data_IF_660502217163
#
_entry.id   IF_660502217163
#
_cell.length_a   1.000
_cell.length_b   1.000
_cell.length_c   1.000
_cell.angle_alpha   90.00
_cell.angle_beta   90.00
_cell.angle_gamma   90.00
#
_symmetry.space_group_name_H-M   'P 1'
#
loop_
_entity.id
_entity.type
_entity.pdbx_description
1 polymer ?
#
# COMPACT_ATOMS: atom_id res chain seq x y z
N UNK A 1 18.64 12.43 -2.67
CA UNK A 1 18.09 12.20 -3.22
C UNK A 1 16.80 11.23 -3.52
N UNK A 2 15.72 10.93 -3.83
CA UNK A 2 15.31 9.80 -3.88
C UNK A 2 14.07 10.13 -4.67
N UNK A 3 12.82 8.37 -5.10
CA UNK A 3 11.69 9.21 -6.19
C UNK A 3 10.60 8.57 -5.46
N UNK A 4 8.88 9.31 -5.44
CA UNK A 4 7.94 9.39 -5.02
C UNK A 4 7.69 7.80 -5.95
N UNK A 5 7.38 7.20 -4.67
CA UNK A 5 6.80 5.53 -5.34
C UNK A 5 6.09 5.13 -4.25
N UNK A 6 5.68 5.26 -3.17
CA UNK A 6 5.11 5.16 -1.59
C UNK A 6 3.71 5.11 -2.63
N UNK A 7 3.11 6.24 -2.76
CA UNK A 7 1.64 6.37 -3.30
C UNK A 7 0.74 4.81 -4.36
N UNK A 8 2.23 4.66 -5.00
CA UNK A 8 1.63 3.69 -6.08
C UNK A 8 2.53 2.28 -6.49
N UNK A 9 3.12 1.77 -5.39
CA UNK A 9 3.65 0.36 -5.45
C UNK A 9 2.77 -0.19 -5.08
N UNK A 10 1.46 -0.42 -4.52
CA UNK A 10 0.70 -1.57 -4.58
C UNK A 10 -0.03 -1.68 -5.75
N UNK A 11 -0.72 -0.41 -6.26
CA UNK A 11 -1.43 -0.98 -7.32
C UNK A 11 -0.47 -0.56 -8.98
N UNK A 12 0.80 -0.65 -8.69
CA UNK A 12 1.82 -0.81 -9.90
C UNK A 12 1.99 -2.33 -9.82
N UNK A 13 2.56 -2.72 -8.60
CA UNK A 13 2.69 -4.33 -8.34
C UNK A 13 1.19 -5.50 -8.73
N UNK A 14 0.17 -4.99 -8.31
CA UNK A 14 -1.35 -5.49 -8.66
C UNK A 14 -1.03 -5.35 -10.54
N UNK A 15 -1.16 -4.30 -10.64
CA UNK A 15 -1.57 -4.27 -12.22
C UNK A 15 -0.10 -4.79 -13.21
N UNK A 16 1.32 -4.83 -12.87
CA UNK A 16 2.22 -5.44 -13.39
C UNK A 16 2.47 -6.82 -13.04
N UNK A 17 2.73 -6.95 -11.94
CA UNK A 17 2.72 -8.59 -11.15
C UNK A 17 1.68 -9.30 -11.20
N UNK A 18 0.34 -9.00 -10.50
CA UNK A 18 -0.54 -9.76 -10.59
C UNK A 18 -1.15 -10.45 -11.28
N UNK A 19 -1.80 -9.20 -12.56
CA UNK A 19 -2.85 -9.36 -13.46
C UNK A 19 -2.08 -9.90 -14.62
N UNK A 20 -0.79 -9.52 -15.28
CA UNK A 20 0.18 -10.45 -15.93
C UNK A 20 0.36 -11.62 -15.35
N UNK A 21 0.21 -11.93 -14.52
CA UNK A 21 0.68 -13.40 -13.81
C UNK A 21 2.30 -13.55 -13.54
N UNK A 22 3.08 -12.73 -13.15
CA UNK A 22 4.03 -12.66 -13.18
C UNK A 22 4.49 -13.00 -11.56
N UNK A 23 3.52 -12.68 -10.49
CA UNK A 23 3.18 -12.89 -9.21
C UNK A 23 1.76 -13.60 -8.78
N UNK A 24 1.75 -14.17 -7.49
CA UNK A 24 0.72 -14.76 -7.31
C UNK A 24 0.02 -13.19 -6.40
N UNK A 25 -1.14 -13.24 -5.52
CA UNK A 25 -1.92 -12.19 -4.60
C UNK A 25 -0.97 -12.85 -3.11
N UNK A 26 -0.71 -13.53 -2.98
CA UNK A 26 -0.08 -14.52 -1.70
C UNK A 26 1.55 -13.76 -1.99
N UNK A 27 1.97 -13.89 -3.09
CA UNK A 27 3.61 -13.23 -3.10
C UNK A 27 3.34 -11.48 -2.72
N UNK A 28 2.44 -10.53 -3.49
CA UNK A 28 2.29 -9.76 -3.34
C UNK A 28 2.05 -8.83 -2.01
N UNK A 29 0.96 -9.97 -1.14
CA UNK A 29 1.20 -9.40 -0.18
C UNK A 29 2.05 -9.38 0.75
N UNK A 30 3.39 -11.13 0.87
CA UNK A 30 4.07 -11.35 1.49
C UNK A 30 5.23 -9.95 1.21
N UNK A 31 5.39 -9.68 -0.19
CA UNK A 31 6.19 -8.74 -0.20
C UNK A 31 6.25 -7.25 0.27
N UNK A 32 4.66 -6.62 0.07
CA UNK A 32 4.55 -5.57 0.96
C UNK A 32 4.18 -5.35 2.44
N UNK A 33 4.15 -6.77 3.13
CA UNK A 33 3.17 -6.30 4.08
C UNK A 33 4.11 -7.52 5.56
N UNK A 34 4.14 -8.71 4.69
CA UNK A 34 4.41 -9.73 5.72
C UNK A 34 5.87 -9.98 6.19
N UNK A 35 6.76 -10.14 5.17
CA UNK A 35 8.12 -9.96 5.22
C UNK A 35 8.66 -8.50 5.37
N UNK A 36 8.07 -7.38 5.41
CA UNK A 36 8.76 -6.04 5.92
C UNK A 36 8.63 -6.34 7.55
N UNK A 37 6.78 -6.31 7.77
CA UNK A 37 7.12 -6.62 8.82
C UNK A 37 7.93 -7.20 9.89
N UNK A 38 8.28 -8.75 9.40
CA UNK A 38 9.30 -9.66 10.09
C UNK A 38 10.58 -9.08 9.97
N UNK A 39 11.18 -8.66 9.03
CA UNK A 39 12.44 -8.16 8.70
C UNK A 39 12.29 -6.91 10.07
N UNK A 40 11.63 -5.57 9.95
CA UNK A 40 11.57 -5.12 10.90
C UNK A 40 11.21 -5.14 12.57
N UNK A 41 10.79 -6.10 12.56
CA UNK A 41 10.51 -6.60 14.10
C UNK A 41 9.05 -6.07 14.41
N UNK A 42 8.11 -5.94 13.48
CA UNK A 42 6.31 -5.47 14.22
C UNK A 42 5.71 -6.58 13.72
N UNK A 43 6.25 -7.57 13.00
CA UNK A 43 4.89 -8.87 13.00
C UNK A 43 4.98 -9.79 14.35
N UNK A 44 3.53 -10.24 15.03
CA UNK A 44 2.37 -9.92 14.12
C UNK A 44 1.41 -9.16 14.69
N UNK A 45 2.42 -7.64 15.49
CA UNK A 45 1.23 -6.52 15.49
C UNK A 45 0.37 -5.88 13.92
N UNK A 46 1.80 -5.92 12.61
CA UNK A 46 1.83 -5.54 11.60
C UNK A 46 2.02 -7.07 10.59
N UNK A 47 1.49 -6.45 9.46
CA UNK A 47 1.91 -7.52 8.38
C UNK A 47 0.71 -8.80 8.01
N UNK A 48 0.01 -8.88 9.28
CA UNK A 48 -1.04 -10.17 8.94
C UNK A 48 -2.49 -9.33 9.63
N UNK A 49 -3.28 -9.97 8.63
CA UNK A 49 -4.69 -9.95 9.37
C UNK A 49 -5.08 -10.96 9.60
N UNK A 50 -5.45 -11.12 11.16
CA UNK A 50 -5.38 -11.82 12.13
C UNK A 50 -6.03 -11.42 13.36
N UNK A 51 -6.78 -12.22 14.41
CA UNK A 51 -7.31 -11.35 15.72
C UNK A 51 -5.99 -10.65 16.28
N UNK A 52 -6.30 -9.93 17.22
CA UNK A 52 -4.92 -9.30 17.62
C UNK A 52 -3.96 -8.68 17.26
N UNK A 53 -4.06 -8.37 15.74
CA UNK A 53 -2.90 -7.19 14.81
C UNK A 53 -4.09 -6.03 14.62
N UNK A 54 -3.11 -5.25 13.95
CA UNK A 54 -3.49 -3.88 14.11
C UNK A 54 -4.53 -3.97 12.59
N UNK A 55 -5.37 -3.73 12.76
CA UNK A 55 -6.62 -3.81 10.88
C UNK A 55 -5.87 -2.42 10.51
N UNK A 56 -4.51 -2.60 9.97
CA UNK A 56 -4.14 -1.89 8.53
C UNK A 56 -4.67 -2.59 7.30
N UNK A 57 -5.81 -2.31 7.57
CA UNK A 57 -6.25 -3.24 5.52
C UNK A 57 -6.49 -1.85 4.38
N UNK A 58 -6.05 -2.38 3.06
CA UNK A 58 -6.00 -1.55 1.80
C UNK A 58 -6.99 -2.45 1.21
N UNK A 59 -8.22 -2.24 0.91
CA UNK A 59 -9.37 -2.42 -0.26
C UNK A 59 -8.93 -2.18 -1.45
N UNK A 60 -8.27 -3.16 -2.42
CA UNK A 60 -8.00 -2.76 -3.76
C UNK A 60 -9.43 -3.40 -4.83
N UNK A 61 -9.97 -2.16 -5.64
CA UNK A 61 -10.76 -2.26 -6.66
C UNK A 61 -10.31 -2.78 -7.90
N UNK A 62 -10.48 -4.26 -8.49
CA UNK A 62 -9.68 -4.91 -9.54
C UNK A 62 -10.21 -4.38 -11.04
N UNK A 63 -11.11 -3.21 -10.82
CA UNK A 63 -12.29 -3.22 -12.08
C UNK A 63 -12.03 -1.51 -12.42
N UNK A 64 -11.16 -0.64 -11.12
CA UNK A 64 -11.06 0.75 -11.34
C UNK A 64 -9.86 0.67 -12.23
N UNK A 65 -10.10 1.54 -12.64
CA UNK A 65 -8.54 2.03 -13.76
C UNK A 65 -8.40 3.35 -14.05
N UNK A 66 -6.92 3.80 -13.89
CA UNK A 66 -6.39 5.08 -13.88
C UNK A 66 -5.19 5.02 -14.85
N UNK A 67 -4.85 6.45 -14.82
CA UNK A 67 -3.32 6.84 -15.14
C UNK A 67 -2.55 7.85 -14.24
N UNK A 68 -1.67 7.04 -13.68
CA UNK A 68 -0.46 8.02 -13.11
C UNK A 68 -0.45 9.23 -13.40
N UNK A 69 -0.31 10.49 -12.69
CA UNK A 69 -0.02 11.33 -13.29
C UNK A 69 0.69 11.87 -12.04
N UNK A 70 1.49 13.14 -12.05
CA UNK A 70 1.98 13.81 -11.01
C UNK A 70 1.21 15.10 -10.70
N UNK A 71 0.25 15.28 -11.76
CA UNK A 71 -0.69 16.64 -12.23
C UNK A 71 -1.90 15.82 -10.50
N UNK A 72 -1.54 14.68 -10.32
CA UNK A 72 -2.90 14.21 -9.80
C UNK A 72 -2.29 13.30 -7.72
N UNK A 73 -0.86 13.35 -8.42
CA UNK A 73 -0.50 12.42 -7.21
C UNK A 73 -0.64 13.18 -5.57
N UNK A 74 -0.20 12.50 -4.43
CA UNK A 74 -0.43 13.30 -3.28
C UNK A 74 1.16 13.60 -2.83
N UNK A 75 2.34 13.63 -3.33
CA UNK A 75 3.26 14.41 -3.05
C UNK A 75 3.12 15.47 -3.25
N UNK A 76 4.57 15.94 -2.44
CA UNK A 76 5.00 17.26 -3.09
C UNK A 76 6.34 17.56 -3.74
N UNK A 77 6.43 16.96 -5.07
CA UNK A 77 6.66 17.12 -6.28
C UNK A 77 6.01 16.92 -7.54
N UNK A 78 6.95 17.64 -8.40
CA UNK A 78 6.49 18.03 -10.09
C UNK A 78 6.27 17.04 -10.96
N UNK A 79 7.16 16.18 -10.20
CA UNK A 79 7.63 14.75 -10.86
C UNK A 79 6.99 13.21 -10.61
N UNK A 80 7.08 12.40 -11.55
CA UNK A 80 6.43 10.83 -11.03
C UNK A 80 7.32 9.98 -11.72
N UNK A 81 8.03 9.12 -11.38
CA UNK A 81 8.83 8.19 -12.07
C UNK A 81 7.99 7.39 -13.36
N UNK A 82 6.52 7.55 -12.80
CA UNK A 82 6.18 6.05 -13.57
C UNK A 82 4.55 7.35 -14.40
N UNK A 83 4.58 8.27 -14.39
CA UNK A 83 4.06 9.60 -15.14
C UNK A 83 3.64 8.58 -16.30
N UNK A 84 2.51 8.67 -17.16
CA UNK A 84 1.61 7.92 -18.28
C UNK A 84 1.54 6.56 -17.78
N UNK A 85 1.77 5.55 -16.76
CA UNK A 85 1.36 4.37 -16.56
C UNK A 85 0.16 4.31 -16.29
N UNK A 86 -0.43 3.34 -16.86
CA UNK A 86 -1.85 2.42 -17.06
C UNK A 86 -1.92 1.59 -15.78
N UNK A 87 -2.92 1.80 -14.77
CA UNK A 87 -3.21 1.26 -13.29
C UNK A 87 -4.82 0.40 -13.49
N UNK A 88 -4.78 -0.87 -13.83
CA UNK A 88 -5.92 -2.02 -13.64
C UNK A 88 -6.23 -2.35 -12.30
N UNK A 89 -6.15 -1.29 -11.41
CA UNK A 89 -6.79 -1.41 -10.10
C UNK A 89 -7.04 -0.04 -9.50
N UNK A 90 -7.77 0.15 -8.60
CA UNK A 90 -7.62 1.41 -7.86
C UNK A 90 -8.40 1.28 -6.13
N UNK A 91 -7.23 2.04 -5.44
CA UNK A 91 -7.65 1.78 -3.67
C UNK A 91 -9.11 2.48 -3.50
N UNK A 92 -9.95 1.27 -3.50
CA UNK A 92 -11.32 1.69 -2.63
C UNK A 92 -11.48 2.12 -1.46
N UNK A 93 -10.29 1.64 -0.45
CA UNK A 93 -10.50 1.62 1.42
C UNK A 93 -9.06 1.65 1.78
N UNK A 94 -8.68 2.83 2.87
CA UNK A 94 -7.61 2.47 3.61
C UNK A 94 -8.03 2.61 5.11
N UNK A 95 -7.66 1.25 6.08
CA UNK A 95 -7.93 1.36 7.51
C UNK A 95 -7.01 1.43 7.68
N UNK A 96 -6.29 2.38 8.84
CA UNK A 96 -5.30 2.17 9.49
C UNK A 96 -5.81 2.04 11.68
N UNK A 97 -5.81 1.17 11.66
CA UNK A 97 -5.63 0.70 13.05
C UNK A 97 -7.65 0.53 13.18
N UNK A 98 -8.15 0.19 12.16
CA UNK A 98 -9.54 0.15 12.61
C UNK A 98 -10.08 1.09 11.55
N UNK A 99 -9.25 2.59 11.89
CA UNK A 99 -10.15 3.56 11.22
C UNK A 99 -10.02 3.53 9.74
N UNK A 100 -11.25 4.35 9.08
CA UNK A 100 -11.20 4.60 7.98
C UNK A 100 -10.17 5.71 7.62
N UNK A 101 -9.46 6.16 6.72
CA UNK A 101 -8.39 7.08 6.25
C UNK A 101 -8.69 7.05 5.10
N UNK A 102 -9.19 6.82 3.97
CA UNK A 102 -8.68 6.94 2.66
C UNK A 102 -10.12 6.28 2.17
N UNK A 103 -10.85 7.18 1.50
CA UNK A 103 -12.28 6.75 1.34
C UNK A 103 -12.36 6.79 -0.49
N UNK A 104 -12.20 6.09 -1.59
CA UNK A 104 -12.33 6.51 -3.07
C UNK A 104 -11.24 6.88 -3.41
N UNK A 105 -9.69 6.96 -3.09
CA UNK A 105 -9.08 7.72 -3.40
C UNK A 105 -8.36 8.94 -2.40
N UNK A 106 -9.67 9.20 -1.71
CA UNK A 106 -9.31 11.07 -0.82
C UNK A 106 -9.54 10.45 0.82
N UNK A 107 -8.48 11.28 1.11
CA UNK A 107 -8.27 11.46 2.74
C UNK A 107 -9.44 11.96 3.36
N UNK A 108 -10.19 11.23 4.07
CA UNK A 108 -11.14 11.11 5.31
C UNK A 108 -10.77 11.71 6.84
N UNK A 109 -9.86 11.05 6.84
CA UNK A 109 -8.91 11.07 8.42
C UNK A 109 -7.70 11.35 8.72
N UNK A 110 -7.28 12.36 9.08
CA UNK A 110 -5.96 12.65 9.18
C UNK A 110 -5.50 12.83 10.27
N UNK A 111 -3.59 12.46 10.63
CA UNK A 111 -3.41 11.97 12.37
C UNK A 111 -3.47 11.06 12.69
N UNK A 112 -4.04 10.03 12.30
CA UNK A 112 -3.85 9.15 12.56
C UNK A 112 -2.42 7.99 12.88
N UNK A 113 -1.76 8.80 12.56
CA UNK A 113 0.15 7.90 12.98
C UNK A 113 0.60 7.62 14.27
N UNK A 114 1.19 6.85 14.68
CA UNK A 114 1.53 6.26 15.86
C UNK A 114 2.87 5.67 15.31
N UNK A 115 3.63 6.11 16.10
CA UNK A 115 4.92 5.66 16.53
C UNK A 115 5.04 4.23 16.93
N UNK A 116 5.58 3.05 16.41
CA UNK A 116 5.74 1.93 16.65
C UNK A 116 6.96 1.54 16.81
N UNK A 117 7.06 0.80 18.03
CA UNK A 117 8.60 0.10 18.84
C UNK A 117 8.91 -1.05 17.91
N UNK A 118 9.58 -1.29 17.28
CA UNK A 118 10.37 -2.55 16.59
C UNK A 118 11.25 -3.42 17.54
N UNK A 119 10.46 -4.81 17.50
CA UNK A 119 11.40 -5.51 18.12
C UNK A 119 12.55 -6.49 17.18
N UNK A 120 12.62 -7.64 17.71
CA UNK A 120 13.89 -7.85 17.13
C UNK A 120 13.46 -8.89 15.28
N UNK A 121 14.30 -8.89 14.55
CA UNK A 121 14.62 -8.98 12.88
C UNK A 121 14.00 -10.56 13.54
N UNK A 122 13.02 -11.42 12.35
CA UNK A 122 11.82 -12.52 12.26
C UNK A 122 12.86 -12.95 11.26
N UNK A 123 13.14 -12.46 10.22
CA UNK A 123 13.87 -13.27 9.10
C UNK A 123 15.48 -12.74 8.90
#
# INVERSE_FOLDING_TARGET
>A
GGLPGVQTRGTLLYTYGVREGRITQEQMCKFLSENPAKLYGVYPQKGVIAPGSDADIVLIDPKKESTISAATHAYNTDNNPFEGFELKCGIAKVFLRGNLAVDDGKLVQEKLGKYIFRGKKQI
#
